data_IF_658896821363
#
_entry.id   IF_658896821363
#
_cell.length_a   1.000
_cell.length_b   1.000
_cell.length_c   1.000
_cell.angle_alpha   90.00
_cell.angle_beta   90.00
_cell.angle_gamma   90.00
#
_symmetry.space_group_name_H-M   'P 1'
#
loop_
_entity.id
_entity.type
_entity.pdbx_description
1 polymer ?
#
# COMPACT_ATOMS: atom_id res chain seq x y z
N UNK A 1 -11.06 8.62 -18.70
CA UNK A 1 -10.06 8.97 -17.22
C UNK A 1 -9.62 7.20 -16.58
N UNK A 2 -9.33 6.02 -17.53
CA UNK A 2 -9.97 4.98 -17.10
C UNK A 2 -9.05 3.92 -16.39
N UNK A 3 -7.78 4.13 -16.66
CA UNK A 3 -6.57 3.44 -15.92
C UNK A 3 -6.92 2.76 -15.00
N UNK A 4 -7.26 2.98 -14.19
CA UNK A 4 -7.49 2.43 -12.40
C UNK A 4 -8.57 2.26 -12.51
N UNK A 5 -9.83 2.50 -13.09
CA UNK A 5 -10.87 1.90 -12.93
C UNK A 5 -11.30 0.19 -14.22
N UNK A 6 -10.36 0.63 -15.06
CA UNK A 6 -10.84 -0.72 -15.79
C UNK A 6 -9.57 -1.84 -14.91
N UNK A 7 -8.93 -1.63 -14.51
CA UNK A 7 -7.76 -2.57 -13.61
C UNK A 7 -8.43 -2.96 -12.35
N UNK A 8 -9.43 -2.13 -11.44
CA UNK A 8 -9.82 -2.43 -10.76
C UNK A 8 -11.14 -3.26 -10.93
N UNK A 9 -11.95 -3.14 -12.08
CA UNK A 9 -13.17 -3.84 -12.47
C UNK A 9 -12.83 -5.14 -13.19
N UNK A 10 -11.69 -5.31 -14.09
CA UNK A 10 -11.53 -6.45 -14.97
C UNK A 10 -10.62 -7.62 -14.30
N UNK A 11 -9.55 -6.93 -13.74
CA UNK A 11 -8.15 -7.74 -13.75
C UNK A 11 -8.09 -8.08 -12.24
N UNK A 12 -8.56 -7.18 -11.19
CA UNK A 12 -8.71 -7.41 -9.87
C UNK A 12 -9.92 -7.74 -9.06
N UNK A 13 -10.82 -8.22 -9.37
CA UNK A 13 -12.67 -8.23 -9.30
C UNK A 13 -12.13 -10.10 -8.40
N UNK A 14 -11.51 -10.61 -9.06
CA UNK A 14 -11.44 -11.89 -8.26
C UNK A 14 -10.58 -12.24 -6.89
N UNK A 15 -9.95 -11.00 -6.92
CA UNK A 15 -8.72 -11.29 -5.50
C UNK A 15 -9.65 -10.78 -4.61
N UNK A 16 -9.40 -11.57 -3.58
CA UNK A 16 -9.89 -11.17 -2.07
C UNK A 16 -9.31 -9.84 -1.81
N UNK A 17 -7.95 -9.74 -1.62
CA UNK A 17 -7.49 -8.38 -0.90
C UNK A 17 -6.16 -8.47 -1.83
N UNK A 18 -6.05 -7.01 -1.92
CA UNK A 18 -4.03 -6.52 -2.62
C UNK A 18 -3.19 -5.97 -1.36
N UNK A 19 -2.16 -6.91 -1.23
CA UNK A 19 -0.90 -6.56 -0.67
C UNK A 19 0.35 -5.83 -1.02
N UNK A 20 0.20 -4.70 -0.73
CA UNK A 20 1.09 -3.51 -1.46
C UNK A 20 1.87 -2.75 -0.41
N UNK A 21 2.84 -1.87 -0.69
CA UNK A 21 4.36 -1.36 0.30
C UNK A 21 3.30 -0.11 0.13
N UNK A 22 2.76 0.55 -0.80
CA UNK A 22 2.33 1.87 -0.80
C UNK A 22 0.77 2.33 -2.39
N UNK A 23 -0.24 3.35 -1.71
CA UNK A 23 -0.73 3.70 -2.93
C UNK A 23 -1.18 4.70 -2.90
N UNK A 24 -0.99 5.17 -3.80
CA UNK A 24 -1.85 6.75 -3.64
C UNK A 24 -3.24 7.17 -3.51
N UNK A 25 -3.69 7.88 -3.17
CA UNK A 25 -5.23 8.64 -2.78
C UNK A 25 -6.33 8.16 -3.72
N UNK A 26 -5.87 8.75 -5.00
CA UNK A 26 -6.94 8.20 -6.28
C UNK A 26 -6.84 6.74 -6.06
N UNK A 27 -5.53 5.88 -6.50
CA UNK A 27 -5.74 4.37 -7.20
C UNK A 27 -6.75 3.99 -5.76
N UNK A 28 -6.68 4.45 -4.38
CA UNK A 28 -7.45 3.43 -3.36
C UNK A 28 -8.16 3.74 -3.38
N UNK A 29 -8.69 5.19 -4.05
CA UNK A 29 -10.30 5.45 -3.43
C UNK A 29 -10.97 4.52 -4.73
N UNK A 30 -10.48 4.55 -6.16
CA UNK A 30 -10.72 3.40 -7.23
C UNK A 30 -10.91 1.62 -6.89
N UNK A 31 -10.28 1.79 -6.06
CA UNK A 31 -10.10 -0.01 -5.56
C UNK A 31 -11.56 0.07 -4.39
N UNK A 32 -11.57 0.71 -3.48
CA UNK A 32 -12.22 0.72 -2.34
C UNK A 32 -13.62 0.74 -3.18
N UNK A 33 -13.99 1.94 -3.89
CA UNK A 33 -15.47 1.83 -4.51
C UNK A 33 -15.71 0.62 -5.03
N UNK A 34 -14.70 -0.28 -5.95
CA UNK A 34 -15.05 -1.32 -6.39
C UNK A 34 -14.95 -2.26 -5.63
N UNK A 35 -15.04 -2.54 -4.28
CA UNK A 35 -15.39 -3.71 -3.10
C UNK A 35 -13.81 -3.88 -2.89
N UNK A 36 -12.44 -3.98 -3.56
CA UNK A 36 -11.35 -4.17 -3.49
C UNK A 36 -10.59 -4.10 -2.25
N UNK A 37 -10.40 -5.20 -1.35
CA UNK A 37 -9.51 -4.50 -0.38
C UNK A 37 -8.33 -4.48 -0.63
N UNK A 38 -7.95 -3.47 -0.26
CA UNK A 38 -6.41 -2.71 -0.28
C UNK A 38 -6.28 -2.46 1.05
N UNK A 39 -4.76 -3.55 1.25
CA UNK A 39 -3.79 -3.77 2.51
C UNK A 39 -2.57 -3.35 2.20
N UNK A 40 -2.19 -2.09 3.11
CA UNK A 40 -0.77 -1.54 3.15
C UNK A 40 -0.09 -2.09 3.98
N UNK A 41 0.65 -2.88 3.73
CA UNK A 41 1.44 -3.75 4.66
C UNK A 41 2.90 -3.37 3.93
N UNK A 42 4.17 -3.44 5.30
CA UNK A 42 5.83 -3.69 4.80
C UNK A 42 6.51 -5.10 5.68
N UNK A 43 7.36 -5.43 5.14
CA UNK A 43 8.12 -6.69 6.00
C UNK A 43 7.92 -7.91 4.26
N UNK A 44 7.56 -9.43 4.52
CA UNK A 44 7.46 -10.78 4.34
C UNK A 44 6.14 -10.62 3.94
N UNK A 45 5.99 -11.39 2.57
CA UNK A 45 4.74 -11.31 1.93
C UNK A 45 3.80 -12.31 3.05
N UNK A 46 4.59 -13.43 2.80
CA UNK A 46 4.23 -14.60 3.84
C UNK A 46 3.28 -14.30 5.02
N UNK A 47 3.69 -13.30 5.98
CA UNK A 47 3.02 -13.13 7.18
C UNK A 47 1.45 -12.11 6.34
N UNK A 48 1.68 -11.36 5.16
CA UNK A 48 0.51 -10.83 4.80
C UNK A 48 -0.28 -11.77 4.22
N UNK A 49 -0.14 -13.09 3.72
CA UNK A 49 -1.09 -13.99 3.45
C UNK A 49 -1.52 -14.59 4.80
N UNK A 50 -0.58 -15.11 5.49
CA UNK A 50 -0.85 -15.20 6.67
C UNK A 50 -2.20 -14.70 7.29
N UNK A 51 -2.10 -12.95 7.47
CA UNK A 51 -3.12 -12.51 7.80
C UNK A 51 -4.47 -11.97 7.21
N UNK A 52 -4.20 -12.02 6.19
CA UNK A 52 -5.36 -12.36 5.20
C UNK A 52 -6.43 -13.49 5.02
N UNK A 53 -5.71 -15.15 5.01
CA UNK A 53 -6.13 -16.27 5.03
C UNK A 53 -6.41 -16.79 6.10
N UNK A 54 -6.03 -16.16 7.34
CA UNK A 54 -5.93 -16.73 8.63
C UNK A 54 -7.18 -15.64 9.17
N UNK A 55 -7.63 -14.23 8.42
CA UNK A 55 -8.51 -13.19 9.29
C UNK A 55 -7.61 -13.05 10.76
N UNK A 56 -6.06 -12.73 10.68
CA UNK A 56 -5.28 -12.23 11.60
C UNK A 56 -5.26 -10.56 11.57
N UNK A 57 -5.39 -9.98 12.85
CA UNK A 57 -5.07 -8.61 12.91
C UNK A 57 -4.36 -8.26 11.64
N UNK A 58 -4.17 -7.87 10.71
CA UNK A 58 -2.88 -7.05 10.03
C UNK A 58 -2.97 -5.93 10.71
N UNK A 59 -1.67 -5.61 11.16
CA UNK A 59 -0.92 -4.30 11.15
C UNK A 59 -0.41 -3.67 10.21
N UNK A 60 -1.40 -3.00 9.97
CA UNK A 60 -0.92 -1.79 9.15
C UNK A 60 -0.32 -0.92 9.65
N UNK A 61 0.60 -1.07 8.95
CA UNK A 61 1.77 0.10 9.55
C UNK A 61 1.43 1.47 8.50
N UNK A 62 -0.03 1.63 8.98
CA UNK A 62 -0.37 3.41 8.60
C UNK A 62 0.16 4.05 9.58
N UNK A 63 1.60 3.91 9.31
CA UNK A 63 2.79 4.95 9.83
C UNK A 63 3.29 5.00 8.56
N UNK A 64 2.79 5.60 7.62
CA UNK A 64 3.16 6.96 6.71
C UNK A 64 3.38 8.06 7.41
N UNK A 65 4.84 7.63 8.50
CA UNK A 65 5.50 8.50 9.13
C UNK A 65 6.69 8.84 8.02
N UNK A 66 5.70 9.78 6.67
CA UNK A 66 6.57 10.31 5.57
C UNK A 66 7.77 10.80 6.72
N UNK A 67 8.92 10.46 7.28
CA UNK A 67 10.06 11.32 7.38
C UNK A 67 9.86 12.18 6.58
N UNK A 68 9.79 13.46 6.40
CA UNK A 68 9.84 14.38 5.90
C UNK A 68 11.88 14.44 5.77
N UNK A 69 11.90 14.25 4.57
CA UNK A 69 13.50 14.52 4.58
C UNK A 69 13.41 16.05 3.84
N UNK A 70 13.87 16.58 5.16
CA UNK A 70 14.07 17.87 5.44
C UNK A 70 14.18 18.40 6.85
N UNK A 71 13.43 17.74 8.10
CA UNK A 71 13.28 17.80 9.52
C UNK A 71 14.49 18.02 10.21
N UNK A 72 15.93 17.43 9.52
CA UNK A 72 16.59 18.07 10.22
C UNK A 72 18.34 17.55 9.07
N UNK A 73 18.53 17.89 7.93
CA UNK A 73 19.08 17.94 6.97
C UNK A 73 19.79 19.20 7.09
N UNK A 74 20.44 19.55 8.27
CA UNK A 74 21.80 20.87 7.65
C UNK A 74 22.85 20.35 7.45
N UNK A 75 23.29 20.78 5.96
CA UNK A 75 24.24 20.06 5.37
C UNK A 75 25.02 20.13 5.55
N UNK A 76 25.74 18.80 6.20
CA UNK A 76 27.24 18.25 6.08
C UNK A 76 26.72 17.31 4.75
N UNK A 77 27.36 17.92 3.35
CA UNK A 77 27.01 16.83 2.51
C UNK A 77 28.02 15.14 2.52
N UNK A 78 27.70 14.41 2.50
CA UNK A 78 28.11 13.60 2.30
C UNK A 78 27.44 12.31 1.45
N UNK A 79 27.48 12.28 0.10
CA UNK A 79 26.81 11.55 -0.84
C UNK A 79 26.96 9.56 -0.49
N UNK A 80 26.03 9.18 -0.73
CA UNK A 80 25.33 7.71 -0.45
C UNK A 80 25.73 7.47 -1.52
N UNK A 81 26.41 6.70 -2.60
CA UNK A 81 26.37 5.69 -3.34
C UNK A 81 25.88 3.82 -3.50
#
# INVERSE_FOLDING_TARGET
>A
MECWEELAAKTLVDCQAILLSGIGETPMKVMQQNGIRVIQMSGLIDAGLDAVYLNLPIKILCQSEYTKCGESCGGASNGCG
#
